data_IF_800069851283
#
_entry.id   IF_800069851283
#
_cell.length_a   1.000
_cell.length_b   1.000
_cell.length_c   1.000
_cell.angle_alpha   90.00
_cell.angle_beta   90.00
_cell.angle_gamma   90.00
#
_symmetry.space_group_name_H-M   'P 1'
#
loop_
_entity.id
_entity.type
_entity.pdbx_description
1 polymer ?
#
# COMPACT_ATOMS: atom_id res chain seq x y z
N UNK A 1 -0.30 -3.69 22.05
CA UNK A 1 0.82 -3.45 22.15
C UNK A 1 0.70 -2.63 20.86
N UNK A 2 0.42 -1.49 20.71
CA UNK A 2 0.08 -0.85 19.43
C UNK A 2 1.14 -0.13 18.58
N UNK A 3 1.61 -0.73 17.99
CA UNK A 3 2.52 -0.32 16.77
C UNK A 3 2.91 -0.91 15.44
N UNK A 4 2.73 -2.39 15.46
CA UNK A 4 3.97 -3.36 15.04
C UNK A 4 3.80 -3.61 13.09
N UNK A 5 2.79 -2.59 12.83
CA UNK A 5 3.14 -1.86 11.22
C UNK A 5 3.07 -0.55 11.63
N UNK A 6 3.92 0.50 11.23
CA UNK A 6 3.92 1.81 11.20
C UNK A 6 4.81 1.33 9.90
N UNK A 7 4.51 2.54 8.94
CA UNK A 7 5.09 2.61 7.42
C UNK A 7 6.24 3.93 7.88
N UNK A 8 7.40 3.15 7.47
CA UNK A 8 8.84 4.56 7.41
C UNK A 8 8.49 5.15 7.16
N UNK A 9 9.22 5.97 7.70
CA UNK A 9 9.10 7.83 6.52
C UNK A 9 10.11 7.43 5.78
N UNK A 10 10.46 8.57 4.42
CA UNK A 10 10.84 7.70 3.30
C UNK A 10 12.14 8.56 3.90
N UNK A 11 13.15 7.88 3.19
CA UNK A 11 14.42 7.55 3.97
C UNK A 11 15.70 8.74 3.01
N UNK A 12 14.98 8.78 1.66
CA UNK A 12 15.75 9.35 0.66
C UNK A 12 14.51 10.61 0.40
N UNK A 13 15.01 11.53 -0.40
CA UNK A 13 14.15 12.73 -1.00
C UNK A 13 13.25 12.10 -2.23
N UNK A 14 12.20 12.45 -2.72
CA UNK A 14 11.13 12.63 -3.37
C UNK A 14 11.44 12.47 -4.68
N UNK A 15 12.64 13.05 -5.23
CA UNK A 15 13.35 13.05 -6.17
C UNK A 15 14.56 12.46 -6.36
N UNK A 16 14.58 11.79 -5.65
CA UNK A 16 16.05 10.29 -5.16
C UNK A 16 15.52 9.53 -6.73
N UNK A 17 16.55 9.06 -7.51
CA UNK A 17 16.24 7.63 -8.38
C UNK A 17 15.81 6.70 -7.46
N UNK A 18 16.19 6.67 -5.98
CA UNK A 18 15.70 5.17 -5.37
C UNK A 18 14.40 5.36 -4.69
N UNK A 19 13.88 6.66 -4.48
CA UNK A 19 12.69 6.57 -3.63
C UNK A 19 11.53 5.82 -4.15
N UNK A 20 11.31 5.50 -5.06
CA UNK A 20 10.78 4.34 -5.40
C UNK A 20 10.75 3.08 -4.68
N UNK A 21 12.15 2.69 -4.71
CA UNK A 21 12.86 1.30 -4.03
C UNK A 21 12.52 1.76 -2.68
N UNK A 22 12.79 2.90 -2.41
CA UNK A 22 12.76 2.59 -0.32
C UNK A 22 11.18 2.86 -0.07
N UNK A 23 10.27 3.21 -0.78
CA UNK A 23 8.61 3.04 -0.65
C UNK A 23 8.26 1.85 -0.94
N UNK A 24 8.76 1.15 -2.16
CA UNK A 24 8.49 -0.59 -1.88
C UNK A 24 8.98 -1.30 -0.57
N UNK A 25 10.29 -1.05 -0.26
CA UNK A 25 10.69 -2.00 0.66
C UNK A 25 9.98 -1.22 2.11
N UNK A 26 9.45 -0.21 2.05
CA UNK A 26 8.72 0.62 3.61
C UNK A 26 7.45 -0.35 3.38
N UNK A 27 6.80 -0.24 2.49
CA UNK A 27 5.30 -0.90 2.04
C UNK A 27 4.85 -2.49 2.01
N UNK A 28 5.70 -3.32 1.53
CA UNK A 28 6.21 -4.58 1.92
C UNK A 28 5.63 -5.51 2.54
N UNK A 29 6.05 -5.41 4.22
CA UNK A 29 5.89 -5.88 4.88
C UNK A 29 4.01 -5.84 5.33
N UNK A 30 3.38 -4.37 4.91
CA UNK A 30 2.17 -4.65 5.11
C UNK A 30 1.50 -4.63 4.13
N UNK A 31 1.57 -4.72 2.95
CA UNK A 31 1.00 -5.65 1.60
C UNK A 31 1.27 -7.25 2.00
N UNK A 32 2.35 -7.30 2.24
CA UNK A 32 1.83 -9.10 2.77
C UNK A 32 1.32 -9.12 3.84
N UNK A 33 1.24 -8.64 5.14
CA UNK A 33 0.28 -9.18 6.08
C UNK A 33 -1.29 -8.66 5.36
N UNK A 34 -1.68 -7.88 4.78
CA UNK A 34 -2.76 -7.42 4.17
C UNK A 34 -3.45 -8.70 3.39
N UNK A 35 -2.60 -8.88 2.69
CA UNK A 35 -2.85 -10.26 1.66
C UNK A 35 -3.00 -11.15 2.33
N UNK A 36 -2.07 -11.93 3.73
CA UNK A 36 -2.46 -12.84 4.36
C UNK A 36 -3.63 -13.10 5.60
N UNK A 37 -4.11 -11.51 5.85
CA UNK A 37 -5.60 -11.42 6.41
C UNK A 37 -6.67 -11.94 5.14
N UNK A 38 -6.51 -11.03 4.13
CA UNK A 38 -7.79 -11.71 3.26
C UNK A 38 -7.64 -12.98 3.03
N UNK A 39 -6.66 -13.83 2.68
CA UNK A 39 -6.18 -15.13 2.36
C UNK A 39 -7.05 -15.58 3.69
N UNK A 40 -6.78 -15.50 4.89
CA UNK A 40 -7.35 -15.76 5.90
C UNK A 40 -8.96 -15.64 6.07
N UNK A 41 -9.00 -14.79 5.18
CA UNK A 41 -10.73 -14.82 5.56
C UNK A 41 -11.59 -15.17 4.55
N UNK A 42 -10.74 -16.20 3.65
CA UNK A 42 -11.09 -17.17 2.59
C UNK A 42 -11.33 -16.85 1.28
N UNK A 43 -10.62 -15.26 0.60
CA UNK A 43 -10.41 -14.83 -0.49
C UNK A 43 -9.18 -15.36 -1.15
N UNK A 44 -9.17 -15.54 -2.63
CA UNK A 44 -7.67 -15.73 -3.44
C UNK A 44 -6.93 -14.89 -3.21
N UNK A 45 -5.35 -15.34 -3.03
CA UNK A 45 -4.69 -14.08 -2.75
C UNK A 45 -4.21 -13.12 -4.05
N UNK A 46 -4.48 -13.40 -5.43
CA UNK A 46 -4.00 -12.72 -6.14
C UNK A 46 -5.38 -11.66 -6.69
N UNK A 47 -6.59 -12.27 -6.75
CA UNK A 47 -7.79 -11.34 -6.41
C UNK A 47 -7.88 -10.35 -5.56
N UNK A 48 -7.48 -10.43 -4.19
CA UNK A 48 -6.91 -9.53 -3.35
C UNK A 48 -6.46 -8.68 -3.51
N UNK A 49 -4.99 -8.78 -4.03
CA UNK A 49 -4.06 -8.25 -4.75
C UNK A 49 -4.23 -7.56 -5.98
N UNK A 50 -5.18 -7.84 -6.78
CA UNK A 50 -5.74 -6.92 -7.77
C UNK A 50 -6.83 -5.85 -7.04
N UNK A 51 -7.34 -6.31 -6.18
CA UNK A 51 -8.24 -5.47 -5.56
C UNK A 51 -7.85 -4.40 -4.72
N UNK A 52 -6.91 -4.71 -4.13
CA UNK A 52 -5.80 -3.92 -3.54
C UNK A 52 -5.20 -2.47 -4.39
N UNK A 53 -4.48 -2.67 -5.64
CA UNK A 53 -4.57 -1.96 -6.44
C UNK A 53 -5.35 -1.22 -7.46
N UNK A 54 -6.33 -1.58 -7.46
CA UNK A 54 -7.49 -1.14 -7.80
C UNK A 54 -8.18 0.09 -6.66
N UNK A 55 -8.28 0.01 -6.19
CA UNK A 55 -8.96 0.66 -4.69
C UNK A 55 -7.59 1.82 -4.16
N UNK A 56 -6.35 1.53 -4.56
CA UNK A 56 -5.11 2.39 -3.93
C UNK A 56 -5.36 3.31 -5.63
N UNK A 57 -5.15 3.30 -6.54
CA UNK A 57 -5.86 4.13 -7.58
C UNK A 57 -7.00 4.68 -7.66
N UNK A 58 -8.07 3.70 -6.95
CA UNK A 58 -9.36 4.74 -7.35
C UNK A 58 -9.65 5.56 -6.02
N UNK A 59 -8.84 5.28 -5.18
CA UNK A 59 -9.06 6.77 -4.12
C UNK A 59 -8.31 8.03 -4.74
N UNK A 60 -7.07 7.91 -5.11
CA UNK A 60 -6.28 8.88 -5.60
C UNK A 60 -7.02 9.70 -6.35
N UNK A 61 -8.29 9.05 -7.21
CA UNK A 61 -8.96 9.37 -8.47
C UNK A 61 -10.06 10.10 -8.56
N UNK A 62 -10.32 9.45 -6.85
CA UNK A 62 -12.16 9.61 -5.98
C UNK A 62 -11.43 11.14 -5.53
N UNK A 63 -10.56 11.14 -4.99
CA UNK A 63 -9.86 12.51 -4.19
C UNK A 63 -9.95 13.71 -5.14
N UNK A 64 -10.15 14.12 -6.41
CA UNK A 64 -9.74 15.17 -7.06
C UNK A 64 -11.16 15.44 -7.54
N UNK A 65 -11.95 14.76 -7.28
CA UNK A 65 -13.81 15.79 -6.77
C UNK A 65 -13.91 16.57 -6.34
N UNK A 66 -13.00 16.65 -5.34
CA UNK A 66 -13.17 18.00 -3.73
C UNK A 66 -12.03 19.03 -4.20
N UNK A 67 -12.22 19.77 -5.21
CA UNK A 67 -11.49 21.16 -5.71
C UNK A 67 -12.23 21.30 -6.43
N UNK A 68 -14.34 22.09 -6.32
CA UNK A 68 -14.43 23.21 -7.02
C UNK A 68 -15.34 23.73 -6.02
#
# INVERSE_FOLDING_TARGET
MANELAIKSPSLEANAARYDDDCQEALVAHIDNLLEQAEAAGWDRRRAASALMYLAAKRLNSGDRRST
#
